data_IF_166380618865
#
_entry.id   IF_166380618865
#
_cell.length_a   1.000
_cell.length_b   1.000
_cell.length_c   1.000
_cell.angle_alpha   90.00
_cell.angle_beta   90.00
_cell.angle_gamma   90.00
#
_symmetry.space_group_name_H-M   'P 1'
#
loop_
_entity.id
_entity.type
_entity.pdbx_description
1 polymer ?
#
# COMPACT_ATOMS: atom_id res chain seq x y z
N UNK A 1 19.26 -35.04 -40.94
CA UNK A 1 19.15 -34.19 -39.61
C UNK A 1 18.54 -33.16 -40.77
N UNK A 2 17.29 -32.89 -40.05
CA UNK A 2 16.57 -32.10 -40.68
C UNK A 2 16.07 -30.83 -39.92
N UNK A 3 16.65 -30.32 -39.97
CA UNK A 3 16.79 -28.41 -39.12
C UNK A 3 15.21 -28.12 -38.47
N UNK A 4 15.00 -28.44 -36.73
CA UNK A 4 14.00 -27.96 -36.67
C UNK A 4 13.82 -26.91 -36.07
N UNK A 5 14.30 -25.77 -36.43
CA UNK A 5 14.82 -24.50 -36.09
C UNK A 5 13.47 -23.60 -37.01
N UNK A 6 12.76 -23.98 -38.16
CA UNK A 6 12.56 -23.01 -39.07
C UNK A 6 10.76 -23.58 -38.62
N UNK A 7 10.02 -24.05 -37.51
CA UNK A 7 9.06 -24.22 -37.41
C UNK A 7 8.49 -23.89 -36.10
N UNK A 8 9.54 -23.28 -35.33
CA UNK A 8 9.49 -22.20 -34.07
C UNK A 8 9.27 -21.36 -34.32
N UNK A 9 9.32 -20.78 -35.15
CA UNK A 9 9.19 -18.74 -35.49
C UNK A 9 8.21 -18.66 -36.47
N UNK A 10 7.24 -19.35 -37.07
CA UNK A 10 5.60 -19.33 -37.37
C UNK A 10 4.73 -19.92 -36.59
N UNK A 11 4.70 -19.45 -35.49
CA UNK A 11 3.89 -19.90 -34.11
C UNK A 11 3.88 -18.57 -33.26
N UNK A 12 4.20 -18.20 -33.78
CA UNK A 12 4.26 -16.62 -32.42
C UNK A 12 3.86 -15.59 -33.76
N UNK A 13 3.46 -15.54 -35.17
CA UNK A 13 2.75 -14.72 -35.46
C UNK A 13 1.24 -14.58 -35.37
N UNK A 14 0.79 -15.53 -35.21
CA UNK A 14 -0.81 -15.59 -34.95
C UNK A 14 -1.79 -15.05 -34.15
N UNK A 15 -0.99 -14.97 -33.42
CA UNK A 15 -1.74 -14.41 -31.67
C UNK A 15 -2.37 -12.24 -31.39
N UNK A 16 -1.87 -11.73 -32.49
CA UNK A 16 -2.14 -9.98 -32.69
C UNK A 16 -3.15 -9.78 -33.57
N UNK A 17 -4.23 -10.64 -33.55
CA UNK A 17 -5.59 -9.97 -34.08
C UNK A 17 -6.82 -10.25 -33.17
N UNK A 18 -6.89 -10.12 -32.24
CA UNK A 18 -8.46 -9.70 -31.22
C UNK A 18 -9.11 -8.37 -31.11
N UNK A 19 -9.55 -8.02 -32.46
CA UNK A 19 -9.78 -6.81 -32.29
C UNK A 19 -11.08 -6.19 -30.68
N UNK A 20 -10.28 -5.80 -29.66
CA UNK A 20 -11.25 -5.29 -28.62
C UNK A 20 -11.84 -4.12 -29.17
N UNK A 21 -13.15 -4.36 -29.85
CA UNK A 21 -14.27 -3.53 -30.03
C UNK A 21 -15.51 -4.20 -28.74
N UNK A 22 -14.74 -4.04 -27.37
CA UNK A 22 -15.84 -3.13 -26.37
C UNK A 22 -16.56 -2.73 -26.57
N UNK A 23 -17.91 -2.58 -27.06
CA UNK A 23 -18.67 -1.55 -27.49
C UNK A 23 -19.54 -1.59 -26.06
N UNK A 24 -18.94 -0.18 -24.95
CA UNK A 24 -19.84 0.16 -23.97
C UNK A 24 -20.81 0.19 -24.23
N UNK A 25 -21.66 -1.05 -24.24
CA UNK A 25 -22.74 -0.94 -24.39
C UNK A 25 -23.62 -0.06 -22.83
N UNK A 26 -24.61 1.17 -23.65
CA UNK A 26 -25.24 1.92 -22.76
C UNK A 26 -26.05 1.25 -21.87
N UNK A 27 -26.05 1.32 -20.78
CA UNK A 27 -27.55 0.98 -19.77
C UNK A 27 -28.65 1.28 -20.41
N UNK A 28 -29.28 0.31 -21.10
CA UNK A 28 -30.80 0.25 -21.41
C UNK A 28 -31.54 0.85 -20.23
N UNK A 29 -32.44 2.42 -20.45
CA UNK A 29 -33.50 2.45 -19.78
C UNK A 29 -34.52 1.12 -18.98
N UNK A 30 -34.54 1.17 -17.69
CA UNK A 30 -35.25 -0.13 -16.92
C UNK A 30 -34.57 -0.72 -16.48
N UNK A 31 -33.54 -1.12 -16.81
CA UNK A 31 -32.52 -2.07 -15.90
C UNK A 31 -32.52 -1.88 -14.56
N UNK A 32 -32.65 -2.74 -13.53
CA UNK A 32 -32.57 -2.07 -12.08
C UNK A 32 -31.07 -1.84 -11.69
N UNK A 33 -30.78 -0.53 -11.29
CA UNK A 33 -29.78 0.13 -10.69
C UNK A 33 -28.88 -1.08 -10.25
N UNK A 34 -27.69 -1.42 -10.63
CA UNK A 34 -26.76 -2.33 -9.96
C UNK A 34 -26.58 -1.89 -8.75
N UNK A 35 -26.96 -2.65 -7.27
CA UNK A 35 -26.60 -2.44 -5.88
C UNK A 35 -25.77 -1.69 -5.72
N UNK A 36 -24.81 -1.81 -6.72
CA UNK A 36 -23.24 -0.99 -5.72
C UNK A 36 -22.92 0.56 -6.23
N UNK A 37 -24.21 0.92 -6.98
CA UNK A 37 -24.05 2.21 -7.32
C UNK A 37 -25.41 3.39 -6.41
N UNK A 38 -25.98 2.64 -5.94
CA UNK A 38 -26.95 3.33 -4.83
C UNK A 38 -25.85 2.78 -3.59
N UNK A 39 -24.95 2.20 -3.17
CA UNK A 39 -24.52 1.85 -1.99
C UNK A 39 -23.37 3.35 -2.03
N UNK A 40 -23.04 3.51 -3.45
CA UNK A 40 -21.91 4.66 -3.46
C UNK A 40 -22.71 6.15 -3.18
N UNK A 41 -23.94 6.16 -4.13
CA UNK A 41 -24.76 7.15 -4.11
C UNK A 41 -25.43 7.51 -2.75
N UNK A 42 -25.44 6.52 -1.96
CA UNK A 42 -25.75 6.87 -0.26
C UNK A 42 -24.39 7.10 0.39
N UNK A 43 -23.56 6.85 0.06
CA UNK A 43 -21.63 6.98 1.22
C UNK A 43 -21.93 8.16 0.84
N UNK A 44 -21.76 9.01 -0.60
CA UNK A 44 -21.42 10.88 -0.93
C UNK A 44 -22.93 11.07 -0.61
N UNK A 45 -24.12 10.89 0.08
CA UNK A 45 -25.42 11.59 0.16
C UNK A 45 -25.99 12.08 -1.09
N UNK A 46 -26.07 11.11 -1.90
CA UNK A 46 -26.58 12.26 -3.51
C UNK A 46 -28.26 11.02 -3.84
N UNK A 47 -28.34 9.85 -2.72
CA UNK A 47 -28.92 8.90 -3.66
C UNK A 47 -30.30 9.42 -3.66
N UNK A 48 -31.06 10.41 -3.27
CA UNK A 48 -32.14 10.80 -2.95
C UNK A 48 -32.10 12.06 -4.64
N UNK A 49 -31.51 12.89 -4.67
CA UNK A 49 -30.92 13.84 -5.90
C UNK A 49 -31.27 12.73 -6.83
N UNK A 50 -29.72 11.68 -7.01
CA UNK A 50 -29.87 10.83 -7.85
C UNK A 50 -31.39 9.92 -8.36
N UNK A 51 -32.21 9.51 -7.40
CA UNK A 51 -33.44 8.90 -7.63
C UNK A 51 -34.72 10.12 -8.39
N UNK A 52 -34.81 11.35 -7.95
CA UNK A 52 -35.06 12.71 -8.22
C UNK A 52 -34.61 12.62 -9.87
N UNK A 53 -33.47 13.12 -10.08
CA UNK A 53 -33.05 13.00 -11.30
C UNK A 53 -33.47 11.45 -12.32
N UNK A 54 -33.43 10.57 -12.44
CA UNK A 54 -33.85 9.72 -13.01
C UNK A 54 -35.61 9.63 -13.16
N UNK A 55 -36.14 9.98 -12.55
CA UNK A 55 -37.54 9.94 -12.16
C UNK A 55 -37.93 11.37 -13.42
N UNK A 56 -37.48 12.57 -13.27
CA UNK A 56 -37.78 13.97 -14.43
C UNK A 56 -37.00 13.38 -15.38
N UNK A 57 -36.01 12.52 -15.36
CA UNK A 57 -34.95 12.27 -16.79
C UNK A 57 -36.39 11.30 -17.88
N UNK A 58 -36.88 10.60 -17.03
CA UNK A 58 -38.00 9.27 -17.29
C UNK A 58 -39.07 10.19 -17.79
N UNK A 59 -39.65 11.44 -17.25
CA UNK A 59 -40.80 12.09 -17.59
C UNK A 59 -40.21 12.71 -18.54
N UNK A 60 -39.30 13.92 -18.65
CA UNK A 60 -38.97 14.15 -19.55
C UNK A 60 -39.72 16.01 -20.37
N UNK A 61 -40.47 16.45 -19.20
CA UNK A 61 -41.44 18.14 -19.17
C UNK A 61 -40.13 18.89 -19.41
N UNK A 62 -40.65 19.47 -20.76
CA UNK A 62 -39.44 20.89 -21.05
C UNK A 62 -39.41 21.96 -19.46
N UNK A 63 -40.32 21.93 -18.86
CA UNK A 63 -40.79 22.37 -17.09
C UNK A 63 -38.88 22.07 -16.38
N UNK A 64 -38.94 20.94 -16.67
CA UNK A 64 -38.29 20.09 -15.70
C UNK A 64 -36.48 20.40 -15.94
N UNK A 65 -36.29 21.09 -17.21
CA UNK A 65 -34.68 20.89 -17.77
C UNK A 65 -33.82 22.08 -16.89
N UNK A 66 -34.38 22.72 -16.40
CA UNK A 66 -33.49 23.45 -15.22
C UNK A 66 -33.10 22.86 -13.82
N UNK A 67 -34.38 22.19 -13.15
CA UNK A 67 -34.22 21.59 -12.47
C UNK A 67 -33.53 19.67 -12.43
N UNK A 68 -33.39 19.41 -13.59
CA UNK A 68 -32.66 18.22 -14.17
C UNK A 68 -31.57 19.00 -13.94
N UNK A 69 -31.03 20.02 -15.16
CA UNK A 69 -29.55 20.24 -15.06
C UNK A 69 -28.80 20.57 -13.58
N UNK A 70 -29.90 21.07 -12.44
CA UNK A 70 -29.23 21.69 -11.36
C UNK A 70 -29.23 20.15 -10.36
N UNK A 71 -29.99 19.36 -10.72
CA UNK A 71 -29.90 18.23 -9.87
C UNK A 71 -28.01 17.20 -10.44
N UNK A 72 -27.79 17.55 -11.72
CA UNK A 72 -26.69 16.83 -12.29
C UNK A 72 -25.33 17.83 -11.86
N UNK A 73 -25.08 19.16 -11.55
CA UNK A 73 -24.31 20.01 -11.28
C UNK A 73 -24.39 19.38 -9.93
N UNK A 74 -25.01 19.32 -8.94
CA UNK A 74 -25.28 18.90 -7.21
C UNK A 74 -24.55 17.42 -7.32
N UNK A 75 -24.83 16.67 -7.81
CA UNK A 75 -24.45 15.38 -7.42
C UNK A 75 -22.75 15.26 -8.21
N UNK A 76 -22.44 16.24 -9.54
CA UNK A 76 -21.07 16.00 -9.64
C UNK A 76 -20.60 17.30 -8.98
N UNK A 77 -20.55 17.73 -8.28
CA UNK A 77 -20.15 18.60 -7.30
C UNK A 77 -19.72 17.69 -6.48
N UNK A 78 -20.80 16.99 -5.44
CA UNK A 78 -20.97 15.91 -4.15
C UNK A 78 -19.47 15.16 -4.53
N UNK A 79 -19.51 14.41 -5.88
CA UNK A 79 -18.72 13.28 -6.04
C UNK A 79 -17.18 14.10 -6.61
N UNK A 80 -17.02 15.10 -7.06
CA UNK A 80 -15.97 15.88 -7.13
C UNK A 80 -15.08 15.82 -5.70
N UNK A 81 -16.05 16.62 -5.34
CA UNK A 81 -15.54 17.05 -3.26
C UNK A 81 -15.16 15.84 -2.89
N UNK A 82 -15.60 14.65 -3.17
CA UNK A 82 -15.71 13.34 -2.49
C UNK A 82 -14.51 12.56 -3.17
N UNK A 83 -13.97 13.08 -4.37
CA UNK A 83 -12.77 12.13 -5.19
C UNK A 83 -11.18 13.02 -4.42
N UNK A 84 -11.71 14.40 -4.46
CA UNK A 84 -10.74 15.49 -3.65
C UNK A 84 -10.70 14.76 -2.05
N UNK A 85 -11.43 14.49 -1.35
CA UNK A 85 -10.83 14.13 -0.35
C UNK A 85 -10.08 12.56 -0.43
N UNK A 86 -10.27 11.36 -1.76
CA UNK A 86 -9.64 10.74 -1.55
C UNK A 86 -8.22 11.05 -2.20
N UNK A 87 -8.24 11.68 -2.85
CA UNK A 87 -6.56 12.21 -3.23
C UNK A 87 -5.89 12.92 -2.12
N UNK A 88 -6.44 13.77 -1.53
CA UNK A 88 -6.10 14.31 -0.27
C UNK A 88 -5.40 13.36 0.38
N UNK A 89 -6.13 12.12 1.46
CA UNK A 89 -5.91 11.09 2.09
C UNK A 89 -5.21 10.15 1.70
N UNK A 90 -4.86 9.91 0.17
CA UNK A 90 -4.12 8.84 -0.37
C UNK A 90 -2.68 9.59 -0.66
N UNK A 91 -2.42 10.94 -0.72
CA UNK A 91 -1.61 11.96 -0.69
C UNK A 91 -0.31 11.82 0.92
N UNK A 92 -2.11 11.69 1.64
CA UNK A 92 -1.35 11.94 3.31
C UNK A 92 -0.49 10.58 3.53
N UNK A 93 -1.34 9.37 3.21
CA UNK A 93 -0.95 8.36 3.52
C UNK A 93 0.82 7.69 2.68
N UNK A 94 0.81 8.57 1.32
CA UNK A 94 2.12 8.26 0.61
C UNK A 94 3.25 9.03 0.99
N UNK A 95 2.77 10.45 1.83
CA UNK A 95 3.54 10.95 2.89
C UNK A 95 4.55 9.65 3.62
N UNK A 96 3.21 9.49 4.93
CA UNK A 96 3.62 8.73 5.76
C UNK A 96 4.56 7.25 4.98
N UNK A 97 4.47 6.80 3.78
CA UNK A 97 5.02 5.61 3.01
C UNK A 97 6.64 5.92 3.17
N UNK A 98 6.65 7.52 2.15
CA UNK A 98 7.65 8.01 2.14
C UNK A 98 8.54 8.40 3.19
N UNK A 99 8.12 8.69 4.49
CA UNK A 99 8.99 8.87 5.66
C UNK A 99 9.11 7.95 6.11
N UNK A 100 8.20 6.65 6.11
CA UNK A 100 8.69 4.79 6.88
C UNK A 100 10.11 4.95 5.92
N UNK A 101 9.78 4.69 4.47
CA UNK A 101 10.95 4.37 3.65
C UNK A 101 12.27 5.15 4.10
N UNK A 102 12.26 6.14 4.20
CA UNK A 102 13.58 7.10 4.26
C UNK A 102 13.95 6.40 5.69
N UNK A 103 13.22 6.59 6.94
CA UNK A 103 13.86 6.04 7.87
C UNK A 103 14.68 4.78 7.91
N UNK A 104 13.74 3.67 6.68
CA UNK A 104 14.09 2.38 6.83
C UNK A 104 15.02 2.08 6.20
N UNK A 105 15.70 2.90 5.27
CA UNK A 105 17.04 3.31 4.32
C UNK A 105 17.86 3.64 4.89
N UNK A 106 17.99 4.60 5.90
CA UNK A 106 18.59 4.97 6.95
C UNK A 106 18.88 4.02 7.99
N UNK A 107 18.65 3.42 8.10
CA UNK A 107 18.54 2.49 9.32
C UNK A 107 19.22 1.16 8.90
N UNK A 108 19.12 0.83 7.42
CA UNK A 108 19.54 -0.04 7.05
C UNK A 108 21.17 0.29 6.49
N UNK A 109 21.68 1.43 5.78
CA UNK A 109 22.75 1.84 5.70
C UNK A 109 23.74 2.22 6.76
N UNK A 110 22.87 2.24 7.83
CA UNK A 110 23.81 2.15 9.41
C UNK A 110 24.11 0.30 9.70
N UNK A 111 22.90 -0.21 9.03
CA UNK A 111 23.70 -1.66 9.81
C UNK A 111 24.18 -2.39 8.82
N UNK A 112 24.56 -1.87 7.75
CA UNK A 112 25.54 -2.31 6.35
C UNK A 112 26.96 -2.03 7.05
N UNK A 113 27.07 -0.30 7.14
CA UNK A 113 28.52 0.45 7.74
C UNK A 113 28.48 -0.51 8.63
N UNK A 114 27.73 -1.04 10.07
CA UNK A 114 28.43 -1.87 10.89
C UNK A 114 29.05 -3.09 10.62
N UNK A 115 28.22 -4.07 9.53
CA UNK A 115 28.35 -4.95 9.36
C UNK A 115 29.57 -4.99 8.56
N UNK A 116 30.12 -4.47 7.67
CA UNK A 116 31.41 -3.70 6.55
C UNK A 116 32.34 -3.95 8.12
N UNK A 117 32.85 -2.73 9.13
CA UNK A 117 33.51 -2.61 10.25
C UNK A 117 33.71 -3.72 10.79
N UNK A 118 32.75 -4.41 11.07
CA UNK A 118 33.14 -5.74 11.77
C UNK A 118 33.80 -6.68 11.31
N UNK A 119 33.40 -7.10 10.01
CA UNK A 119 34.11 -7.77 8.53
C UNK A 119 35.22 -7.23 8.49
N UNK A 120 35.54 -6.26 7.78
CA UNK A 120 36.58 -5.86 7.76
C UNK A 120 37.87 -5.85 9.09
N UNK A 121 37.28 -5.88 10.44
CA UNK A 121 38.12 -6.09 11.78
C UNK A 121 38.19 -7.68 11.56
N UNK A 122 37.08 -8.30 11.84
CA UNK A 122 37.35 -9.81 11.42
C UNK A 122 38.63 -10.19 10.27
N UNK A 123 38.85 -9.77 9.26
CA UNK A 123 39.55 -9.91 8.23
C UNK A 123 41.09 -9.53 9.17
N UNK A 124 41.14 -7.98 9.54
CA UNK A 124 42.73 -8.18 9.29
C UNK A 124 42.84 -8.68 10.76
N UNK A 125 42.19 -8.77 12.23
CA UNK A 125 42.42 -9.84 13.29
C UNK A 125 42.89 -11.13 12.39
N UNK A 126 42.09 -11.61 11.67
CA UNK A 126 42.44 -13.29 11.63
C UNK A 126 43.34 -13.86 10.59
N UNK A 127 43.44 -12.65 9.12
CA UNK A 127 44.33 -12.65 8.35
C UNK A 127 45.80 -11.89 9.20
N UNK A 128 46.22 -10.88 9.85
CA UNK A 128 47.13 -11.03 10.37
C UNK A 128 47.71 -11.45 11.36
N UNK A 129 47.01 -11.99 12.50
CA UNK A 129 47.16 -13.31 13.27
C UNK A 129 47.51 -14.71 13.11
N UNK A 130 46.66 -14.79 12.23
CA UNK A 130 46.85 -16.40 11.32
C UNK A 130 47.89 -15.76 10.19
N UNK A 131 48.85 -15.21 9.79
CA UNK A 131 50.27 -14.53 9.43
C UNK A 131 51.24 -15.26 9.90
N UNK A 132 50.98 -14.17 11.32
CA UNK A 132 52.15 -14.39 12.08
C UNK A 132 52.30 -15.66 13.13
N UNK A 133 50.97 -16.34 12.93
CA UNK A 133 50.99 -17.71 13.62
C UNK A 133 51.83 -19.09 12.60
N UNK A 134 51.40 -18.20 11.33
CA UNK A 134 52.04 -19.17 10.50
C UNK A 134 53.57 -19.01 10.05
N UNK A 135 53.91 -18.09 10.25
CA UNK A 135 55.16 -17.67 10.21
C UNK A 135 56.14 -18.11 11.46
N UNK A 136 55.61 -18.11 12.48
CA UNK A 136 56.08 -18.68 13.85
C UNK A 136 56.17 -20.35 13.67
N UNK A 137 55.11 -20.98 13.19
CA UNK A 137 55.16 -22.50 12.92
C UNK A 137 56.47 -22.69 12.17
N UNK A 138 56.53 -21.65 11.09
CA UNK A 138 57.98 -22.36 10.55
C UNK A 138 59.10 -22.28 11.22
N UNK A 139 59.80 -21.50 12.29
CA UNK A 139 60.74 -21.50 13.03
C UNK A 139 60.11 -22.84 14.06
N UNK A 140 61.37 -23.97 13.73
CA UNK A 140 61.24 -25.02 14.71
C UNK A 140 61.28 -24.71 16.57
N UNK A 141 62.01 -23.92 16.65
CA UNK A 141 61.96 -23.74 18.12
C UNK A 141 60.93 -22.61 18.73
N UNK A 142 59.99 -21.83 18.29
CA UNK A 142 59.17 -21.31 18.96
C UNK A 142 57.53 -22.17 19.00
N UNK A 143 57.42 -23.10 19.26
CA UNK A 143 55.85 -23.97 18.84
C UNK A 143 55.33 -23.49 20.37
N UNK A 144 55.47 -23.17 21.02
CA UNK A 144 54.44 -22.56 22.42
C UNK A 144 53.70 -21.03 22.60
N UNK A 145 54.67 -20.34 21.88
CA UNK A 145 53.92 -19.11 21.08
C UNK A 145 52.91 -19.22 20.70
N UNK A 146 53.09 -20.21 19.46
CA UNK A 146 52.44 -20.11 18.55
C UNK A 146 51.18 -20.65 18.57
N UNK A 147 50.98 -21.60 19.50
CA UNK A 147 49.64 -21.97 19.85
C UNK A 147 48.79 -21.19 20.82
N UNK A 148 49.56 -20.30 21.72
CA UNK A 148 48.97 -19.14 22.44
C UNK A 148 48.47 -17.74 21.51
N UNK A 149 48.80 -17.86 20.73
CA UNK A 149 48.48 -16.40 19.19
C UNK A 149 47.28 -17.59 18.69
N UNK A 150 47.65 -18.53 18.41
CA UNK A 150 46.19 -19.00 17.58
C UNK A 150 45.56 -19.22 18.48
N UNK A 151 44.85 -19.54 19.69
CA UNK A 151 43.77 -19.22 20.31
C UNK A 151 43.49 -18.85 20.57
N UNK A 152 44.45 -17.70 21.00
CA UNK A 152 43.79 -15.91 21.33
C UNK A 152 43.25 -15.23 19.80
N UNK A 153 43.62 -15.37 18.19
CA UNK A 153 43.57 -15.37 17.28
C UNK A 153 41.81 -15.64 17.37
N UNK A 154 41.75 -16.86 17.30
CA UNK A 154 40.54 -17.72 17.05
C UNK A 154 39.44 -17.38 18.16
N UNK A 155 39.80 -17.13 19.17
CA UNK A 155 38.58 -16.14 20.63
C UNK A 155 38.07 -14.96 20.25
N UNK A 156 39.32 -13.82 19.66
CA UNK A 156 38.97 -12.84 19.16
C UNK A 156 38.46 -12.49 17.52
N UNK A 157 38.18 -13.75 16.83
CA UNK A 157 37.49 -13.58 15.71
C UNK A 157 36.08 -14.54 15.59
N UNK A 158 36.07 -15.13 16.67
CA UNK A 158 34.71 -15.52 17.21
C UNK A 158 33.71 -14.59 17.95
N UNK A 159 34.64 -13.82 18.64
CA UNK A 159 33.92 -12.58 19.29
C UNK A 159 33.59 -11.33 18.26
N UNK A 160 34.04 -11.16 16.48
CA UNK A 160 34.06 -10.43 16.11
C UNK A 160 33.10 -10.75 15.11
N UNK A 161 33.16 -12.52 14.98
CA UNK A 161 31.76 -12.55 13.88
C UNK A 161 30.35 -12.60 14.60
N UNK A 162 30.34 -12.86 16.05
CA UNK A 162 28.98 -12.49 17.11
C UNK A 162 29.03 -10.94 16.87
N UNK A 163 29.75 -10.51 17.10
CA UNK A 163 29.28 -9.01 17.08
C UNK A 163 28.12 -8.02 15.72
N UNK A 164 29.75 -9.48 14.56
CA UNK A 164 28.86 -8.75 13.01
C UNK A 164 27.69 -9.71 12.99
N UNK A 165 26.98 -10.33 13.68
CA UNK A 165 26.17 -11.34 13.26
C UNK A 165 24.87 -10.17 14.74
N UNK A 166 25.21 -9.91 15.53
CA UNK A 166 24.23 -8.68 16.38
C UNK A 166 23.97 -7.74 15.92
N UNK A 167 24.59 -7.43 14.48
CA UNK A 167 24.94 -5.78 14.04
C UNK A 167 23.99 -6.23 12.65
N UNK A 168 23.78 -7.56 12.00
CA UNK A 168 23.07 -7.55 11.38
C UNK A 168 21.73 -8.08 11.22
N UNK A 169 21.61 -8.43 12.96
CA UNK A 169 19.65 -7.69 13.41
C UNK A 169 19.49 -6.89 13.11
N UNK A 170 19.91 -6.06 12.37
CA UNK A 170 19.81 -4.22 12.58
C UNK A 170 19.56 -3.36 14.24
N UNK A 171 20.30 -2.40 13.99
CA UNK A 171 19.79 -1.52 15.32
C UNK A 171 18.75 -1.01 15.35
N UNK A 172 18.01 -0.91 16.65
CA UNK A 172 16.35 0.02 16.66
C UNK A 172 17.10 0.79 17.10
N UNK A 173 16.63 2.23 16.35
CA UNK A 173 16.85 3.61 16.94
C UNK A 173 15.71 4.34 17.59
N UNK A 174 15.58 4.99 18.55
CA UNK A 174 14.72 5.60 19.27
C UNK A 174 14.05 6.72 18.43
N UNK A 175 13.33 6.80 18.52
CA UNK A 175 12.78 7.62 17.19
C UNK A 175 11.49 8.49 17.59
N UNK A 176 10.94 9.59 17.73
CA UNK A 176 9.68 10.27 18.41
C UNK A 176 9.37 10.90 17.09
N UNK A 177 7.95 9.75 16.70
CA UNK A 177 6.96 9.55 15.63
C UNK A 177 5.47 9.96 16.19
N UNK A 178 5.04 11.16 15.42
CA UNK A 178 3.13 10.81 15.54
C UNK A 178 2.58 10.10 14.99
N UNK A 179 1.46 9.99 15.87
CA UNK A 179 0.73 8.80 15.12
C UNK A 179 0.33 8.69 14.05
N UNK A 180 0.23 7.98 13.10
CA UNK A 180 0.07 7.50 11.66
C UNK A 180 -1.49 7.30 11.63
N UNK A 181 -1.87 6.95 10.16
CA UNK A 181 -3.07 6.83 9.81
C UNK A 181 -3.55 5.10 9.88
N UNK A 182 -2.65 4.39 10.60
CA UNK A 182 -2.80 3.01 10.83
C UNK A 182 -3.31 3.10 12.36
N UNK A 183 -2.79 4.20 13.23
CA UNK A 183 -3.55 4.24 14.10
C UNK A 183 -5.15 3.99 14.29
N UNK A 184 -5.93 4.50 13.44
CA UNK A 184 -7.02 4.51 13.49
C UNK A 184 -7.94 2.90 13.32
N UNK A 185 -7.00 2.24 12.25
CA UNK A 185 -7.37 0.89 11.62
C UNK A 185 -6.98 -0.08 13.01
N UNK A 186 -6.09 0.31 14.19
CA UNK A 186 -5.68 -0.55 15.30
C UNK A 186 -6.21 -0.30 16.08
N UNK A 187 -6.93 0.43 16.27
CA UNK A 187 -7.81 1.23 17.89
C UNK A 187 -7.28 1.77 18.64
N UNK A 188 -6.35 2.63 17.72
CA UNK A 188 -4.83 2.90 19.14
C UNK A 188 -5.19 4.53 18.74
N UNK A 189 -5.25 5.59 19.65
CA UNK A 189 -5.58 6.97 19.75
C UNK A 189 -4.95 7.71 18.64
N UNK A 190 -5.78 8.54 17.86
CA UNK A 190 -5.41 9.13 16.45
C UNK A 190 -5.09 10.69 16.74
N UNK A 191 -4.22 11.47 16.38
CA UNK A 191 -3.89 12.61 16.35
C UNK A 191 -4.96 13.21 15.26
N UNK A 192 -5.50 14.86 15.15
CA UNK A 192 -6.80 15.34 14.03
C UNK A 192 -6.28 15.28 13.03
N UNK A 193 -5.14 15.46 12.27
CA UNK A 193 -4.40 15.54 11.24
C UNK A 193 -4.10 14.12 10.82
N UNK A 194 -4.47 13.01 11.42
CA UNK A 194 -4.42 11.33 11.44
C UNK A 194 -5.85 10.74 11.37
N UNK A 195 -6.91 11.55 11.32
CA UNK A 195 -7.67 10.58 11.27
C UNK A 195 -8.52 10.79 9.74
N UNK A 196 -9.34 9.48 8.93
CA UNK A 196 -9.68 9.65 7.79
C UNK A 196 -10.98 10.57 8.28
N UNK A 197 -11.48 11.01 6.88
CA UNK A 197 -12.02 11.74 6.38
C UNK A 197 -13.65 10.80 6.71
N UNK A 198 -14.87 11.49 6.98
CA UNK A 198 -16.06 10.33 8.12
C UNK A 198 -16.36 9.57 6.32
N UNK A 199 -16.44 10.37 5.13
CA UNK A 199 -17.27 8.92 3.86
C UNK A 199 -15.92 8.21 3.62
N UNK A 200 -14.58 8.13 3.86
CA UNK A 200 -13.85 7.38 3.47
C UNK A 200 -13.54 6.23 4.70
N UNK A 201 -13.94 6.95 5.89
CA UNK A 201 -13.87 5.97 7.08
C UNK A 201 -14.99 5.19 6.74
N UNK A 202 -16.27 5.97 6.65
CA UNK A 202 -17.68 4.92 6.37
C UNK A 202 -17.64 3.80 5.11
N UNK A 203 -16.62 4.14 3.97
CA UNK A 203 -16.90 2.93 2.63
C UNK A 203 -15.29 1.87 3.48
N UNK A 204 -14.41 2.23 4.40
CA UNK A 204 -13.73 1.62 4.79
C UNK A 204 -14.50 0.38 5.75
N UNK A 205 -15.90 0.85 6.81
CA UNK A 205 -15.97 0.05 7.73
C UNK A 205 -17.55 -0.55 7.27
N UNK A 206 -17.69 -0.67 5.66
CA UNK A 206 -18.66 -1.42 4.77
C UNK A 206 -18.31 -2.10 4.33
N UNK A 207 -18.96 -3.42 4.23
CA UNK A 207 -18.48 -4.39 3.74
C UNK A 207 -18.89 -4.39 1.81
N UNK A 208 -17.60 -5.21 1.42
CA UNK A 208 -18.44 -5.01 -0.14
C UNK A 208 -19.06 -6.16 -0.44
N UNK A 209 -20.07 -5.67 -1.08
CA UNK A 209 -21.73 -6.58 -1.45
C UNK A 209 -21.34 -7.67 -1.93
N UNK A 210 -20.51 -8.36 -2.75
CA UNK A 210 -20.09 -10.02 -3.43
C UNK A 210 -19.02 -10.34 -2.39
N UNK A 211 -19.28 -9.75 -0.89
CA UNK A 211 -18.38 -10.41 0.06
C UNK A 211 -18.82 -11.60 0.69
N UNK A 212 -18.32 -13.25 0.28
CA UNK A 212 -19.38 -14.02 1.27
C UNK A 212 -18.97 -14.12 2.65
N UNK A 213 -17.84 -13.38 2.92
CA UNK A 213 -17.73 -13.70 4.97
C UNK A 213 -18.33 -12.19 5.15
N UNK A 214 -19.24 -11.44 4.86
CA UNK A 214 -19.50 -10.24 5.59
C UNK A 214 -18.67 -9.17 6.18
N UNK A 215 -17.57 -9.57 5.88
CA UNK A 215 -16.32 -8.78 6.55
C UNK A 215 -16.26 -7.18 5.86
N UNK A 216 -15.87 -6.00 6.81
CA UNK A 216 -15.76 -4.83 6.09
C UNK A 216 -14.41 -4.75 5.80
N UNK A 217 -14.42 -4.11 4.91
CA UNK A 217 -12.93 -3.49 3.81
C UNK A 217 -11.68 -3.56 4.75
N UNK A 218 -12.50 -2.70 6.36
CA UNK A 218 -11.42 -2.95 7.49
C UNK A 218 -10.70 -3.93 7.92
N UNK A 219 -12.03 -4.79 7.94
CA UNK A 219 -11.55 -6.16 8.44
C UNK A 219 -10.77 -7.27 8.03
N UNK A 220 -10.79 -6.98 6.54
CA UNK A 220 -10.14 -7.65 5.66
C UNK A 220 -9.11 -7.70 5.22
N UNK A 221 -8.54 -6.57 5.58
CA UNK A 221 -7.20 -5.65 5.30
C UNK A 221 -6.33 -6.63 6.53
N UNK A 222 -7.22 -6.08 8.14
CA UNK A 222 -6.12 -6.69 9.72
C UNK A 222 -6.26 -7.92 9.27
N UNK A 223 -7.52 -8.89 8.72
CA UNK A 223 -7.10 -10.65 8.64
C UNK A 223 -6.22 -10.40 7.75
N UNK A 224 -5.58 -9.96 6.82
CA UNK A 224 -4.71 -10.26 5.64
C UNK A 224 -3.19 -9.83 6.35
N UNK A 225 -3.42 -8.55 7.42
CA UNK A 225 -1.84 -8.68 7.85
C UNK A 225 -1.92 -9.67 9.12
N UNK A 226 -2.91 -9.92 9.80
CA UNK A 226 -2.31 -11.25 10.83
C UNK A 226 -2.29 -12.41 9.71
N UNK A 227 -3.03 -13.14 8.52
CA UNK A 227 -2.00 -13.85 7.78
C UNK A 227 -0.77 -13.84 7.20
N UNK A 228 -0.60 -12.42 6.89
CA UNK A 228 1.03 -12.34 6.41
C UNK A 228 1.71 -12.03 7.41
N UNK A 229 1.78 -12.09 8.54
CA UNK A 229 2.03 -12.28 10.00
C UNK A 229 3.07 -11.03 9.66
N UNK A 230 2.42 -9.54 9.38
CA UNK A 230 2.66 -8.34 9.96
C UNK A 230 2.26 -7.96 10.93
N UNK A 231 1.24 -8.54 11.56
CA UNK A 231 0.74 -8.48 13.24
C UNK A 231 0.80 -9.81 13.40
N UNK A 232 0.85 -10.47 15.05
CA UNK A 232 0.64 -11.81 15.24
C UNK A 232 -0.87 -11.56 15.20
N UNK A 233 -1.26 -10.93 16.11
CA UNK A 233 -2.65 -10.50 16.57
C UNK A 233 -3.17 -9.30 16.91
N UNK A 234 -4.57 -9.04 17.08
CA UNK A 234 -5.07 -7.71 17.23
C UNK A 234 -4.76 -7.61 19.40
N UNK A 235 -4.13 -8.24 19.85
CA UNK A 235 -3.90 -8.94 21.42
C UNK A 235 -2.49 -8.23 21.41
N UNK A 236 -1.36 -8.30 19.95
CA UNK A 236 0.09 -8.00 20.02
C UNK A 236 -0.14 -6.37 20.50
N UNK A 237 -0.20 -6.45 21.53
CA UNK A 237 0.18 -4.44 21.55
C UNK A 237 1.12 -3.45 21.92
N UNK A 238 2.37 -4.44 21.84
CA UNK A 238 3.57 -3.69 21.90
C UNK A 238 3.88 -3.59 20.36
N UNK A 239 3.78 -4.66 19.70
CA UNK A 239 4.02 -4.57 18.02
C UNK A 239 3.28 -3.53 16.93
N UNK A 240 1.42 -3.39 17.80
CA UNK A 240 0.68 -2.57 17.12
C UNK A 240 1.23 -0.87 17.29
N UNK A 241 1.42 -0.82 18.83
CA UNK A 241 2.06 0.38 19.71
C UNK A 241 3.14 0.85 18.69
N UNK A 242 4.45 -0.03 18.48
CA UNK A 242 5.58 0.63 17.42
C UNK A 242 5.06 0.73 15.88
N UNK A 243 4.08 0.00 15.23
CA UNK A 243 3.57 0.17 14.12
C UNK A 243 2.75 1.82 14.07
N UNK A 244 2.05 2.22 15.09
CA UNK A 244 1.24 3.54 14.44
C UNK A 244 1.74 4.03 15.90
N UNK A 245 3.18 4.18 16.22
CA UNK A 245 3.81 5.07 16.89
C UNK A 245 2.48 5.96 17.95
N UNK A 246 2.89 5.12 18.80
CA UNK A 246 1.62 5.82 20.12
C UNK A 246 2.98 6.68 20.82
N UNK A 247 1.94 7.84 21.15
CA UNK A 247 3.09 8.62 22.15
C UNK A 247 3.47 8.64 23.36
N UNK A 248 3.28 7.36 23.83
CA UNK A 248 3.70 6.70 25.11
C UNK A 248 5.03 6.72 25.68
N UNK A 249 6.27 6.86 24.78
CA UNK A 249 7.66 7.28 25.15
C UNK A 249 8.88 6.73 23.74
N UNK A 250 10.01 6.57 23.80
CA UNK A 250 10.94 6.68 22.89
C UNK A 250 11.09 5.14 22.37
N UNK A 251 9.97 4.56 21.11
CA UNK A 251 9.75 3.38 20.81
C UNK A 251 11.20 3.05 19.98
N UNK A 252 11.29 2.00 20.61
CA UNK A 252 12.23 1.26 19.75
C UNK A 252 12.09 0.77 18.24
N UNK A 253 12.03 1.20 17.27
CA UNK A 253 11.89 0.41 16.06
C UNK A 253 12.83 -0.03 14.97
N UNK A 254 12.63 -1.09 14.53
CA UNK A 254 13.36 -1.84 13.71
C UNK A 254 12.79 -1.40 12.23
N UNK A 255 13.84 -2.03 11.31
CA UNK A 255 13.84 -2.03 9.85
C UNK A 255 12.57 -2.39 9.53
N UNK A 256 12.57 -3.85 9.85
CA UNK A 256 11.36 -4.90 9.90
C UNK A 256 9.69 -3.81 10.08
N UNK A 257 9.46 -3.08 11.31
CA UNK A 257 8.58 -2.20 11.73
C UNK A 257 8.26 -1.25 10.50
N UNK A 258 9.23 -0.65 9.75
CA UNK A 258 9.07 0.29 9.34
C UNK A 258 8.52 -0.26 7.75
N UNK A 259 9.32 -1.64 7.24
CA UNK A 259 8.69 -2.07 6.01
C UNK A 259 7.48 -2.50 6.42
N UNK A 260 6.64 -3.50 7.46
CA UNK A 260 5.64 -3.52 7.61
C UNK A 260 4.47 -2.47 7.77
N UNK A 261 4.97 -1.20 8.21
CA UNK A 261 3.84 0.02 8.29
C UNK A 261 4.07 0.44 6.74
N UNK A 262 4.87 0.50 5.85
CA UNK A 262 4.66 1.15 4.62
C UNK A 262 4.18 0.27 3.57
N UNK A 263 4.10 -1.24 3.91
CA UNK A 263 3.34 -2.40 3.32
C UNK A 263 1.68 -2.01 3.56
N UNK A 264 1.78 -2.04 5.16
CA UNK A 264 0.25 -1.88 5.57
C UNK A 264 -0.53 -0.49 4.95
N UNK A 265 0.32 0.63 5.07
CA UNK A 265 -0.51 1.68 4.63
C UNK A 265 -0.72 1.91 2.82
N UNK A 266 0.24 0.92 2.43
CA UNK A 266 -0.26 0.51 0.73
C UNK A 266 -1.26 -0.22 0.55
N UNK A 267 -1.39 -1.55 0.94
CA UNK A 267 -2.43 -2.04 1.34
C UNK A 267 -4.09 -0.79 1.32
N UNK A 268 -3.92 -0.13 2.83
CA UNK A 268 -5.27 1.10 2.99
C UNK A 268 -4.91 1.99 1.58
N UNK A 269 -4.06 2.44 1.26
CA UNK A 269 -3.81 3.11 -0.16
C UNK A 269 -4.57 2.71 -1.12
N UNK A 270 -4.30 1.55 -1.87
CA UNK A 270 -5.03 0.54 -2.92
C UNK A 270 -6.30 0.73 -2.75
N UNK A 271 -7.12 0.19 -1.23
CA UNK A 271 -8.03 -0.20 -0.67
C UNK A 271 -9.15 1.59 -1.07
N UNK A 272 -8.33 1.94 -0.52
CA UNK A 272 -9.32 3.50 -0.86
C UNK A 272 -9.31 3.88 -2.25
N UNK A 273 -8.40 3.80 -2.70
CA UNK A 273 -8.18 3.86 -4.59
C UNK A 273 -10.06 3.19 -5.23
N UNK A 274 -10.15 2.45 -4.86
CA UNK A 274 -11.34 1.68 -5.06
C UNK A 274 -12.71 2.89 -5.16
N UNK A 275 -12.82 3.28 -4.11
CA UNK A 275 -14.03 4.37 -3.89
C UNK A 275 -13.90 4.88 -5.41
N UNK A 276 -12.53 5.97 -5.91
CA UNK A 276 -13.26 6.52 -6.83
C UNK A 276 -12.95 5.85 -8.40
N UNK A 277 -12.75 4.42 -8.12
CA UNK A 277 -13.89 3.91 -9.81
C UNK A 277 -14.98 3.88 -9.16
N UNK A 278 -15.61 3.52 -8.16
CA UNK A 278 -17.24 3.36 -7.61
C UNK A 278 -17.76 4.61 -8.04
N UNK A 279 -17.20 5.74 -7.74
CA UNK A 279 -17.44 7.21 -7.62
C UNK A 279 -17.64 7.67 -9.40
N UNK A 280 -16.19 7.14 -9.86
CA UNK A 280 -16.64 7.04 -11.58
C UNK A 280 -17.52 6.36 -12.33
N UNK A 281 -17.60 5.03 -12.07
CA UNK A 281 -19.03 4.40 -12.38
C UNK A 281 -20.36 5.10 -11.78
N UNK A 282 -20.44 5.75 -10.45
CA UNK A 282 -22.41 6.83 -10.30
C UNK A 282 -22.24 7.84 -11.31
N UNK A 283 -20.69 8.59 -11.60
CA UNK A 283 -20.83 9.93 -12.66
C UNK A 283 -21.56 8.97 -14.22
N UNK A 284 -20.78 8.10 -14.69
CA UNK A 284 -21.09 7.32 -15.76
C UNK A 284 -22.43 6.68 -16.17
N UNK A 285 -23.38 6.37 -14.63
CA UNK A 285 -24.39 6.13 -14.73
C UNK A 285 -25.66 6.93 -14.98
N UNK A 286 -25.04 8.30 -14.86
CA UNK A 286 -26.15 9.81 -14.72
C UNK A 286 -26.54 9.65 -15.95
N UNK A 287 -28.18 9.76 -15.90
CA UNK A 287 -29.13 10.23 -17.22
C UNK A 287 -28.43 11.25 -18.04
N UNK A 288 -28.55 11.05 -19.68
CA UNK A 288 -27.39 11.72 -20.37
C UNK A 288 -28.63 13.37 -20.29
N UNK A 289 -27.80 14.42 -20.59
CA UNK A 289 -28.50 15.88 -20.72
C UNK A 289 -28.72 15.63 -22.21
N UNK A 290 -30.15 15.68 -22.37
CA UNK A 290 -30.50 15.70 -23.77
C UNK A 290 -30.58 16.85 -24.63
N UNK A 291 -30.15 17.77 -24.89
CA UNK A 291 -29.55 18.90 -25.79
C UNK A 291 -28.27 18.87 -26.27
N UNK A 292 -27.50 17.54 -25.87
CA UNK A 292 -25.83 17.83 -26.95
C UNK A 292 -26.04 16.70 -28.10
N UNK A 293 -27.68 15.73 -28.11
CA UNK A 293 -27.91 14.94 -29.77
C UNK A 293 -28.58 15.52 -30.18
N UNK A 294 -29.28 16.48 -29.65
CA UNK A 294 -30.40 17.26 -31.59
C UNK A 294 -29.46 17.81 -32.00
N UNK A 295 -28.55 18.57 -31.58
CA UNK A 295 -27.42 19.66 -31.95
C UNK A 295 -26.50 18.62 -32.81
N UNK A 296 -25.81 17.56 -33.16
CA UNK A 296 -25.31 16.84 -34.00
C UNK A 296 -26.40 16.19 -35.29
N UNK A 297 -27.47 16.29 -35.33
CA UNK A 297 -28.17 15.62 -36.50
C UNK A 297 -28.72 16.91 -36.93
N UNK A 298 -28.79 18.39 -36.77
CA UNK A 298 -29.12 19.07 -37.46
C UNK A 298 -28.10 20.41 -38.11
N UNK A 299 -26.48 19.54 -38.37
CA UNK A 299 -25.77 20.21 -38.89
C UNK A 299 -24.87 19.31 -39.85
N UNK A 300 -25.77 18.11 -40.39
CA UNK A 300 -26.00 17.54 -41.94
C UNK A 300 -27.10 17.45 -42.40
N UNK A 301 -27.47 19.00 -42.69
CA UNK A 301 -27.93 19.45 -44.32
C UNK A 301 -27.61 20.60 -44.59
#
# INVERSE_FOLDING_TARGET
>A
MVDMSFARRLLLLALLAIPLATKAQSPKPGQPKAPALESTAQLVGVLSELTELEKLSASFAPADRWQILSLHQHISERVMATSLQVDATVAQIDNEIARANEVRSYLADRRDRAVYRANLLSFIVGGGLGATSSGLQLSSNLTKPAAGVGIGAGTLSAGFALAGLRAQKGGSSQFDFESNMLAEFLDRPVLPDSQYPATIWTFLNQSPRNNPTGLTRKEQLVQTWVQVKRIDSLASADKIDRLTSQPSGLLKLSIDDFEDRAAMLQDVRARISFLKRDLGALVASLPPLRGSAEAKVGLSK
#
